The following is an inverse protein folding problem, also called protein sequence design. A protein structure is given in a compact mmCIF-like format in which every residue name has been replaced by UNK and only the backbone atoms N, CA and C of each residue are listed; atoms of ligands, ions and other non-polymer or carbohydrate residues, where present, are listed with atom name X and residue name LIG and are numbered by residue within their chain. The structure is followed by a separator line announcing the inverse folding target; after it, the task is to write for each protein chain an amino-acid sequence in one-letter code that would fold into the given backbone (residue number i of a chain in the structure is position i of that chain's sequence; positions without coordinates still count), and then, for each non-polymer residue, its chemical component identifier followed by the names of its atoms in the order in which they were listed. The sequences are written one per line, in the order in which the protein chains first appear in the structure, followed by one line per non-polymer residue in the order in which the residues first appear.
data_IF_034878633501
#
_entry.id   IF_034878633501
#
_cell.length_a   1.000
_cell.length_b   1.000
_cell.length_c   1.000
_cell.angle_alpha   90.00
_cell.angle_beta   90.00
_cell.angle_gamma   90.00
#
_symmetry.space_group_name_H-M   'P 1'
#
loop_
_entity.id
_entity.type
_entity.pdbx_description
1 polymer ?
#
# COMPACT_ATOMS: atom_id res chain seq x y z
N UNK A 1 1.96 -20.26 16.92
CA UNK A 1 2.88 -19.89 15.58
C UNK A 1 3.10 -18.90 14.69
N UNK A 2 4.45 -18.22 14.96
CA UNK A 2 5.01 -17.43 14.14
C UNK A 2 4.85 -17.34 12.68
N UNK A 3 4.25 -16.71 11.87
CA UNK A 3 3.87 -16.45 10.67
C UNK A 3 5.41 -16.77 9.90
N UNK A 4 5.66 -17.73 8.81
CA UNK A 4 6.78 -17.60 8.45
C UNK A 4 6.90 -16.71 7.17
N UNK A 5 8.00 -16.10 6.75
CA UNK A 5 8.45 -15.25 5.31
C UNK A 5 7.54 -15.67 4.28
N UNK A 6 7.27 -16.75 3.96
CA UNK A 6 6.01 -17.42 2.81
C UNK A 6 4.81 -17.54 3.41
N UNK A 7 3.87 -17.60 4.29
CA UNK A 7 2.83 -17.10 4.35
C UNK A 7 2.72 -15.68 4.56
N UNK A 8 3.51 -14.50 5.30
CA UNK A 8 3.34 -12.96 4.98
C UNK A 8 3.76 -13.12 3.85
N UNK A 9 3.96 -13.02 3.13
CA UNK A 9 4.20 -12.73 1.57
C UNK A 9 3.06 -13.32 1.07
N UNK A 10 2.85 -14.85 1.28
CA UNK A 10 1.25 -14.88 0.44
C UNK A 10 0.11 -14.04 0.78
N UNK A 11 -0.29 -13.97 2.17
CA UNK A 11 -1.03 -12.59 2.50
C UNK A 11 -0.92 -11.40 1.93
N UNK A 12 0.22 -10.72 2.06
CA UNK A 12 0.23 -9.74 1.15
C UNK A 12 0.05 -9.65 -0.13
N UNK A 13 0.75 -10.41 -0.82
CA UNK A 13 0.18 -10.59 -2.17
C UNK A 13 -1.05 -10.69 -2.38
N UNK A 14 -2.18 -11.73 -1.19
CA UNK A 14 -3.29 -11.50 -1.51
C UNK A 14 -4.10 -10.32 -1.96
N UNK A 15 -3.73 -9.52 -0.85
CA UNK A 15 -3.95 -7.88 -0.86
C UNK A 15 -3.73 -7.25 -1.69
N UNK A 16 -2.64 -7.43 -2.02
CA UNK A 16 -2.29 -6.31 -3.62
C UNK A 16 -3.45 -6.60 -4.66
N UNK A 17 -3.45 -8.07 -4.73
CA UNK A 17 -4.62 -8.77 -6.10
C UNK A 17 -5.72 -8.23 -5.75
N UNK A 18 -6.36 -7.92 -4.32
CA UNK A 18 -7.62 -7.58 -3.53
C UNK A 18 -7.85 -5.95 -4.42
N UNK A 19 -6.89 -5.00 -3.87
CA UNK A 19 -6.58 -3.90 -4.35
C UNK A 19 -6.84 -3.49 -5.90
N UNK A 20 -5.59 -4.09 -6.73
CA UNK A 20 -5.53 -4.30 -8.35
C UNK A 20 -6.91 -4.82 -8.68
N UNK A 21 -7.16 -5.59 -8.34
CA UNK A 21 -9.11 -6.26 -8.82
C UNK A 21 -9.70 -4.84 -8.17
N UNK A 22 -10.01 -4.24 -7.38
CA UNK A 22 -10.63 -2.82 -7.16
C UNK A 22 -10.36 -2.25 -7.95
N UNK A 23 -9.11 -1.40 -8.00
CA UNK A 23 -8.86 -0.44 -8.99
C UNK A 23 -9.26 -0.99 -10.47
N UNK A 24 -8.91 -2.20 -10.80
CA UNK A 24 -9.47 -2.61 -12.36
C UNK A 24 -11.31 -2.11 -12.43
N UNK A 25 -11.58 -1.88 -11.61
CA UNK A 25 -12.95 -1.42 -11.69
C UNK A 25 -13.60 0.28 -12.16
N UNK A 26 -12.77 0.77 -11.92
CA UNK A 26 -13.08 2.25 -11.59
C UNK A 26 -12.57 2.47 -13.11
N UNK A 27 -12.89 4.10 -12.86
CA UNK A 27 -13.05 4.76 -14.33
C UNK A 27 -11.90 5.85 -13.11
N UNK A 28 -11.69 6.82 -13.96
CA UNK A 28 -10.90 8.13 -13.34
C UNK A 28 -11.94 9.37 -12.43
N UNK A 29 -12.92 8.84 -13.12
CA UNK A 29 -14.26 9.80 -12.99
C UNK A 29 -14.52 9.36 -11.44
N UNK A 30 -14.73 8.18 -11.53
CA UNK A 30 -14.76 7.74 -10.08
C UNK A 30 -13.87 7.75 -8.82
N UNK A 31 -12.68 8.14 -9.20
CA UNK A 31 -11.59 8.61 -8.06
C UNK A 31 -12.03 10.05 -7.50
N UNK A 32 -12.87 10.49 -8.03
CA UNK A 32 -13.51 12.35 -8.05
C UNK A 32 -15.28 12.20 -6.37
N UNK A 33 -15.07 11.03 -6.91
CA UNK A 33 -16.51 10.73 -5.83
C UNK A 33 -15.96 10.70 -3.94
N UNK A 34 -16.08 11.26 -3.82
CA UNK A 34 -16.31 11.59 -2.25
C UNK A 34 -17.76 11.93 -1.49
N UNK A 35 -17.86 11.08 -0.49
CA UNK A 35 -19.30 10.73 0.38
C UNK A 35 -19.84 12.44 0.30
N UNK A 36 -19.08 13.29 0.62
CA UNK A 36 -19.14 14.52 1.17
C UNK A 36 -19.31 14.91 2.71
N UNK A 37 -19.30 15.70 3.24
CA UNK A 37 -18.81 16.75 4.81
C UNK A 37 -16.84 16.26 4.66
N UNK A 38 -16.78 16.11 5.47
CA UNK A 38 -15.38 15.98 5.52
C UNK A 38 -14.60 14.80 4.66
N UNK A 39 -15.25 13.70 4.58
CA UNK A 39 -14.27 12.80 3.88
C UNK A 39 -13.49 13.49 2.38
N UNK A 40 -12.90 12.73 2.63
CA UNK A 40 -11.48 12.49 1.25
C UNK A 40 -12.62 11.91 0.24
N UNK A 41 -12.00 12.10 -1.26
CA UNK A 41 -12.37 11.24 -1.89
C UNK A 41 -11.83 10.33 -2.14
N UNK A 42 -12.27 8.95 -3.34
CA UNK A 42 -11.69 8.01 -3.42
C UNK A 42 -10.45 7.55 -3.80
N UNK A 43 -10.04 8.53 -4.55
CA UNK A 43 -8.79 9.23 -5.36
C UNK A 43 -7.76 9.45 -3.94
N UNK A 44 -8.00 10.62 -3.10
CA UNK A 44 -7.15 10.71 -2.22
C UNK A 44 -7.03 9.40 -1.18
N UNK A 45 -7.86 8.49 -0.81
CA UNK A 45 -7.82 7.46 0.03
C UNK A 45 -7.12 6.35 -0.71
N UNK A 46 -7.27 6.19 -2.02
CA UNK A 46 -6.21 5.18 -2.55
C UNK A 46 -4.72 5.14 -2.18
N UNK A 47 -4.82 7.01 -2.64
CA UNK A 47 -3.45 7.82 -2.69
C UNK A 47 -2.88 7.64 -1.19
N UNK A 48 -3.78 7.96 0.33
CA UNK A 48 -3.04 7.54 1.30
C UNK A 48 -3.07 6.03 1.51
N UNK A 49 -3.69 5.36 1.52
CA UNK A 49 -3.10 3.83 1.37
C UNK A 49 -2.24 3.34 0.72
N UNK A 50 -1.19 3.82 -0.73
CA UNK A 50 -0.23 4.18 -1.16
C UNK A 50 0.96 4.49 -0.14
N UNK A 51 0.54 5.48 0.19
CA UNK A 51 1.36 6.10 1.66
C UNK A 51 1.85 5.11 2.45
N UNK A 52 0.55 4.75 2.99
CA UNK A 52 0.90 3.57 4.58
C UNK A 52 1.50 2.52 4.26
N UNK A 53 1.87 1.96 2.93
CA UNK A 53 1.93 1.05 1.94
C UNK A 53 3.51 1.29 2.34
N UNK A 54 4.05 2.88 1.59
CA UNK A 54 5.49 3.30 1.63
C UNK A 54 5.84 3.52 3.33
N UNK A 55 5.25 3.77 3.79
CA UNK A 55 5.68 3.55 5.53
C UNK A 55 5.97 2.42 6.04
N UNK A 56 4.86 1.61 5.95
CA UNK A 56 5.45 -0.59 6.16
C UNK A 56 6.64 -0.92 5.21
N UNK A 57 7.05 -0.42 4.09
CA UNK A 57 8.01 -0.06 3.30
C UNK A 57 9.32 -0.05 4.12
N UNK A 58 9.71 1.73 4.94
CA UNK A 58 10.57 1.76 5.38
C UNK A 58 10.24 0.99 6.44
N UNK A 59 9.91 0.91 7.35
CA UNK A 59 9.56 0.04 8.55
C UNK A 59 10.30 -1.21 8.32
N UNK A 60 9.97 -2.01 7.19
CA UNK A 60 10.92 -3.57 7.26
C UNK A 60 12.23 -2.94 7.03
N UNK A 61 12.84 -2.16 7.51
CA UNK A 61 14.57 -2.17 7.42
C UNK A 61 14.66 -2.02 8.70
N UNK A 62 13.70 -1.68 9.90
CA UNK A 62 14.22 -1.67 11.07
C UNK A 62 13.38 -2.35 11.88
N UNK A 63 12.05 -2.88 11.36
CA UNK A 63 11.16 -3.55 11.99
C UNK A 63 10.56 -3.49 13.00
N UNK A 64 10.54 -1.69 13.09
CA UNK A 64 10.02 -0.81 13.70
C UNK A 64 8.86 0.36 12.96
N UNK A 65 7.45 0.43 13.53
CA UNK A 65 7.08 1.19 12.85
C UNK A 65 6.83 2.24 13.29
N UNK A 66 7.40 3.19 12.37
CA UNK A 66 7.00 4.75 12.88
C UNK A 66 6.34 5.72 11.72
N UNK A 67 5.14 5.82 11.82
CA UNK A 67 4.56 6.71 10.75
C UNK A 67 4.85 7.99 10.92
N UNK A 68 5.13 8.49 9.50
CA UNK A 68 5.41 10.19 9.66
C UNK A 68 4.26 10.92 9.39
N UNK A 69 3.18 10.48 9.20
CA UNK A 69 1.56 11.08 9.35
C UNK A 69 1.82 11.82 7.72
N UNK A 70 2.77 11.52 6.63
CA UNK A 70 2.60 11.92 5.35
C UNK A 70 0.76 12.41 5.03
N UNK A 71 0.19 13.44 4.86
CA UNK A 71 -0.55 14.03 4.49
C UNK A 71 -0.35 14.19 3.04
N UNK A 72 -1.73 13.64 2.27
CA UNK A 72 -1.50 13.57 0.69
C UNK A 72 -2.08 15.06 0.35
N UNK A 73 -0.85 15.56 -0.33
CA UNK A 73 -1.19 16.65 -1.30
C UNK A 73 -1.95 17.08 -1.97
N UNK A 74 -2.92 17.88 -1.97
CA UNK A 74 -3.88 17.87 -2.82
C UNK A 74 -3.61 18.28 -4.27
N UNK A 75 -3.03 16.93 -4.87
CA UNK A 75 -2.94 16.70 -6.56
C UNK A 75 -3.69 15.40 -7.02
N UNK A 76 -4.18 15.95 -8.44
CA UNK A 76 -5.63 15.34 -9.66
C UNK A 76 -4.66 14.17 -9.31
N UNK A 77 -5.28 12.70 -9.12
CA UNK A 77 -4.91 11.62 -8.98
C UNK A 77 -5.77 10.78 -10.19
N UNK A 78 -4.83 10.23 -11.04
CA UNK A 78 -5.45 9.44 -12.53
C UNK A 78 -5.36 7.90 -12.11
N UNK A 79 -5.90 6.85 -12.61
CA UNK A 79 -5.97 5.38 -12.59
C UNK A 79 -4.65 4.64 -12.76
N UNK A 80 -3.93 5.30 -14.02
CA UNK A 80 -2.75 4.54 -14.48
C UNK A 80 -1.39 5.41 -13.38
N UNK A 81 -1.15 6.36 -13.06
CA UNK A 81 -0.64 6.53 -12.08
C UNK A 81 -0.66 6.19 -10.44
N UNK A 82 -2.01 6.00 -10.26
CA UNK A 82 -2.11 4.99 -8.40
C UNK A 82 -1.82 3.54 -8.99
N UNK A 83 -2.00 3.00 -10.47
CA UNK A 83 -1.99 1.44 -10.81
C UNK A 83 -0.18 1.45 -10.53
N UNK A 84 0.12 2.38 -11.28
CA UNK A 84 1.84 1.86 -11.31
C UNK A 84 2.86 2.49 -9.98
N UNK A 85 1.98 3.76 -9.43
CA UNK A 85 2.92 3.69 -7.98
C UNK A 85 2.75 2.52 -7.06
N UNK A 86 0.99 1.97 -7.17
CA UNK A 86 0.61 0.64 -6.86
C UNK A 86 2.04 -0.71 -6.54
N UNK A 87 1.99 -0.42 -8.09
CA UNK A 87 3.28 -1.66 -8.72
C UNK A 87 4.36 -1.53 -8.17
N UNK A 88 5.13 -0.48 -8.35
CA UNK A 88 6.03 -0.25 -7.51
C UNK A 88 6.46 -0.15 -6.45
N UNK A 89 5.61 -0.20 -5.70
CA UNK A 89 5.45 -0.24 -3.84
C UNK A 89 5.52 -1.89 -3.56
N UNK A 90 4.91 -2.54 -4.37
CA UNK A 90 4.41 -4.00 -4.56
C UNK A 90 5.59 -4.42 -4.46
N UNK A 91 6.81 -4.55 -5.45
CA UNK A 91 7.60 -4.99 -5.89
C UNK A 91 8.52 -4.39 -5.03
N UNK A 92 8.67 -3.40 -4.09
CA UNK A 92 9.64 -2.87 -2.89
C UNK A 92 9.39 -3.51 -1.68
N UNK A 93 8.10 -3.31 -1.37
CA UNK A 93 7.81 -4.42 -0.64
C UNK A 93 8.07 -6.00 -0.85
N UNK A 94 8.00 -6.92 -1.08
CA UNK A 94 8.07 -8.17 -1.50
C UNK A 94 9.43 -8.42 -1.92
N UNK A 95 10.29 -7.28 -2.38
CA UNK A 95 11.85 -7.50 -2.36
C UNK A 95 12.45 -7.03 -0.88
N UNK A 96 11.74 -6.44 -0.35
CA UNK A 96 12.20 -6.22 1.67
C UNK A 96 11.88 -7.48 2.02
N UNK A 97 10.63 -7.74 2.23
CA UNK A 97 10.22 -9.24 2.78
C UNK A 97 11.14 -10.34 2.37
N UNK A 98 11.39 -10.53 1.46
CA UNK A 98 12.14 -11.34 0.92
C UNK A 98 14.04 -11.63 1.19
N UNK A 99 14.03 -10.16 1.55
CA UNK A 99 15.68 -10.42 1.79
C UNK A 99 15.83 -10.78 3.59
N UNK A 100 14.58 -10.73 4.21
CA UNK A 100 14.45 -11.14 5.68
C UNK A 100 14.61 -12.08 6.23
N UNK A 101 15.10 -12.47 6.56
CA UNK A 101 15.14 -14.26 7.33
C UNK A 101 13.98 -14.16 8.21
N UNK A 102 14.10 -15.55 9.01
CA UNK A 102 13.01 -15.98 9.76
C UNK A 102 13.74 -15.80 10.98
N UNK A 103 14.96 -15.30 11.46
CA UNK A 103 15.71 -15.28 12.43
C UNK A 103 15.62 -13.50 12.62
N UNK A 104 15.54 -12.90 11.67
CA UNK A 104 14.73 -11.12 11.54
C UNK A 104 13.46 -10.96 11.97
N UNK A 105 12.41 -11.75 11.86
CA UNK A 105 10.99 -11.90 12.32
C UNK A 105 10.97 -12.33 14.08
N UNK A 106 11.79 -12.95 14.32
CA UNK A 106 11.86 -12.97 15.66
C UNK A 106 12.52 -12.51 16.99
N UNK A 107 12.83 -11.30 16.94
CA UNK A 107 13.20 -10.17 17.13
C UNK A 107 12.57 -9.09 18.54
#
# INVERSE_FOLDING_TARGET
MPYNTAQIETYITGMHMMRDGALERLTDADLRFSPGGWNISLGELFRSLADTQAEYITSLETLVFEPTGSQVPDTTVDLISLRAHFAQLDQQMLSKLRALTEDDLLQ
#
